data_IF_783825047045
#
_entry.id   IF_783825047045
#
_cell.length_a   1.000
_cell.length_b   1.000
_cell.length_c   1.000
_cell.angle_alpha   90.00
_cell.angle_beta   90.00
_cell.angle_gamma   90.00
#
_symmetry.space_group_name_H-M   'P 1'
#
loop_
_entity.id
_entity.type
_entity.pdbx_description
1 polymer ?
#
# COMPACT_ATOMS: atom_id res chain seq x y z
N UNK A 1 23.60 5.22 -0.33
CA UNK A 1 22.97 5.65 0.14
C UNK A 1 21.98 7.15 -0.46
N UNK A 2 22.65 7.68 -1.62
CA UNK A 2 21.98 8.88 -2.51
C UNK A 2 21.43 7.84 -3.11
N UNK A 3 20.86 7.07 -3.71
CA UNK A 3 20.43 5.99 -4.25
C UNK A 3 19.03 5.21 -3.74
N UNK A 4 18.87 5.17 -2.25
CA UNK A 4 17.81 5.43 -2.05
C UNK A 4 16.76 6.78 -1.38
N UNK A 5 17.27 7.67 -1.52
CA UNK A 5 16.89 9.17 -1.26
C UNK A 5 16.01 9.53 -2.54
N UNK A 6 16.38 9.15 -3.58
CA UNK A 6 15.58 9.59 -5.19
C UNK A 6 14.65 8.76 -4.96
N UNK A 7 14.50 7.69 -5.04
CA UNK A 7 13.64 6.57 -5.30
C UNK A 7 12.24 7.04 -4.43
N UNK A 8 12.74 6.95 -3.08
CA UNK A 8 11.62 8.00 -1.74
C UNK A 8 10.79 9.57 -2.18
N UNK A 9 11.80 10.31 -2.98
CA UNK A 9 10.78 11.61 -2.72
C UNK A 9 9.84 11.43 -4.19
N UNK A 10 10.58 10.56 -5.42
CA UNK A 10 9.28 10.52 -6.80
C UNK A 10 8.06 9.38 -6.28
N UNK A 11 8.35 8.60 -5.31
CA UNK A 11 7.32 7.42 -5.30
C UNK A 11 6.31 8.53 -4.08
N UNK A 12 6.64 9.20 -3.01
CA UNK A 12 6.11 10.07 -2.38
C UNK A 12 5.16 10.96 -3.19
N UNK A 13 5.73 11.57 -3.74
CA UNK A 13 5.35 12.22 -5.00
C UNK A 13 3.97 11.96 -5.94
N UNK A 14 3.95 10.64 -5.98
CA UNK A 14 3.37 10.09 -7.58
C UNK A 14 2.06 9.43 -5.97
N UNK A 15 2.63 8.71 -4.92
CA UNK A 15 1.70 8.22 -4.11
C UNK A 15 0.81 9.44 -3.83
N UNK A 16 0.87 10.72 -3.61
CA UNK A 16 0.39 12.02 -2.92
C UNK A 16 -0.64 12.29 -4.03
N UNK A 17 -0.38 12.52 -5.45
CA UNK A 17 -0.66 12.62 -6.48
C UNK A 17 -1.83 11.70 -6.45
N UNK A 18 -1.55 10.58 -6.66
CA UNK A 18 -2.86 9.56 -6.74
C UNK A 18 -4.21 9.59 -5.16
N UNK A 19 -3.10 9.80 -3.81
CA UNK A 19 -4.57 9.98 -2.99
C UNK A 19 -5.24 11.06 -3.27
N UNK A 20 -4.48 12.32 -3.66
CA UNK A 20 -5.38 13.42 -4.17
C UNK A 20 -6.15 12.88 -4.87
N UNK A 21 -6.07 12.73 -6.69
CA UNK A 21 -6.63 12.45 -7.42
C UNK A 21 -8.02 11.38 -7.39
N UNK A 22 -7.65 10.53 -6.50
CA UNK A 22 -8.31 9.50 -6.10
C UNK A 22 -9.86 10.12 -5.26
N UNK A 23 -9.28 10.34 -3.95
CA UNK A 23 -10.37 11.59 -3.28
C UNK A 23 -11.05 12.42 -3.64
N UNK A 24 -10.64 12.85 -5.12
CA UNK A 24 -11.61 13.35 -6.10
C UNK A 24 -12.60 12.89 -6.61
N UNK A 25 -12.06 11.82 -6.98
CA UNK A 25 -12.79 10.87 -8.46
C UNK A 25 -13.85 10.08 -7.09
N UNK A 26 -13.56 9.40 -6.50
CA UNK A 26 -14.22 9.14 -4.89
C UNK A 26 -15.17 10.15 -4.36
N UNK A 27 -15.31 11.50 -4.03
CA UNK A 27 -15.83 12.49 -4.00
C UNK A 27 -16.65 12.83 -4.61
N UNK A 28 -16.65 12.09 -5.83
CA UNK A 28 -17.83 13.05 -7.56
C UNK A 28 -19.31 12.03 -7.35
N UNK A 29 -18.26 10.55 -7.75
CA UNK A 29 -19.01 9.43 -7.10
C UNK A 29 -20.13 8.89 -6.19
N UNK A 30 -19.44 9.29 -5.08
CA UNK A 30 -20.16 9.41 -3.82
C UNK A 30 -18.75 9.52 -2.80
N UNK A 31 -19.41 10.80 -1.98
CA UNK A 31 -18.74 10.91 -1.00
C UNK A 31 -18.29 10.32 0.38
N UNK A 32 -19.65 9.43 0.65
CA UNK A 32 -18.82 7.96 1.51
C UNK A 32 -17.98 7.02 1.08
N UNK A 33 -17.77 7.09 0.10
CA UNK A 33 -16.50 5.97 -0.57
C UNK A 33 -15.21 6.62 -0.44
N UNK A 34 -15.06 7.97 0.51
CA UNK A 34 -13.30 8.85 0.16
C UNK A 34 -13.00 8.00 1.64
N UNK A 35 -14.01 7.59 2.74
CA UNK A 35 -13.66 7.15 3.84
C UNK A 35 -12.77 5.50 4.10
N UNK A 36 -13.78 4.93 3.30
CA UNK A 36 -13.41 3.26 2.55
C UNK A 36 -11.73 3.51 1.73
N UNK A 37 -12.13 4.09 1.42
CA UNK A 37 -10.59 4.19 0.26
C UNK A 37 -9.52 4.73 1.11
N UNK A 38 -9.47 5.69 1.75
CA UNK A 38 -8.49 6.57 2.60
C UNK A 38 -7.72 5.88 3.84
N UNK A 39 -9.34 4.18 3.90
CA UNK A 39 -8.34 3.37 5.25
C UNK A 39 -7.65 2.62 4.88
N UNK A 40 -8.46 2.12 3.25
CA UNK A 40 -7.72 1.19 2.32
C UNK A 40 -5.94 1.80 1.95
N UNK A 41 -6.03 2.96 1.01
CA UNK A 41 -4.77 3.57 1.26
C UNK A 41 -3.74 3.54 2.03
N UNK A 42 -4.32 4.39 3.53
CA UNK A 42 -3.44 4.13 4.44
C UNK A 42 -3.12 2.63 5.35
N UNK A 43 -3.88 1.33 5.05
CA UNK A 43 -3.07 0.01 5.61
C UNK A 43 -2.35 -0.13 4.35
N UNK A 44 -2.74 0.57 3.21
CA UNK A 44 -1.27 0.11 2.06
C UNK A 44 -0.18 0.48 1.94
N UNK A 45 0.08 1.95 2.65
CA UNK A 45 1.26 2.71 3.55
C UNK A 45 2.00 2.23 4.27
N UNK A 46 1.04 1.58 5.76
CA UNK A 46 0.98 1.11 6.62
C UNK A 46 2.54 -0.05 6.28
N UNK A 47 1.34 -1.12 5.42
CA UNK A 47 2.09 -2.36 4.88
C UNK A 47 3.01 -2.37 4.05
N UNK A 48 3.65 -1.13 3.30
CA UNK A 48 4.92 -1.00 2.36
C UNK A 48 6.14 -0.81 3.58
N UNK A 49 5.71 0.15 4.79
CA UNK A 49 6.61 0.89 6.05
C UNK A 49 7.03 -0.24 6.58
N UNK A 50 5.81 -0.87 7.15
CA UNK A 50 6.49 -2.45 7.87
C UNK A 50 7.47 -3.16 7.54
N UNK A 51 6.72 -3.86 5.72
CA UNK A 51 7.79 -4.07 5.12
C UNK A 51 8.91 -3.71 4.85
N UNK A 52 9.27 -2.69 4.61
CA UNK A 52 10.55 -1.72 4.11
C UNK A 52 11.28 -2.26 4.95
N UNK A 53 10.84 -1.89 6.27
CA UNK A 53 11.63 -1.67 7.80
C UNK A 53 11.94 -2.94 8.22
N UNK A 54 11.01 -3.89 8.48
CA UNK A 54 10.90 -5.19 8.88
C UNK A 54 12.15 -5.87 8.13
N UNK A 55 11.86 -6.44 6.75
CA UNK A 55 12.64 -6.23 5.69
C UNK A 55 14.37 -6.25 5.81
N UNK A 56 14.59 -5.01 6.20
CA UNK A 56 15.82 -4.78 6.21
C UNK A 56 16.69 -5.18 7.64
N UNK A 57 15.92 -4.89 8.65
CA UNK A 57 16.04 -5.32 9.80
C UNK A 57 16.70 -6.79 10.36
N UNK A 58 15.46 -7.62 9.40
CA UNK A 58 16.01 -9.04 9.65
C UNK A 58 16.70 -9.58 8.39
N UNK A 59 17.19 -9.09 7.05
CA UNK A 59 18.30 -8.66 6.56
C UNK A 59 19.53 -8.63 7.00
N UNK A 60 19.54 -7.69 7.62
CA UNK A 60 20.95 -7.02 8.81
C UNK A 60 21.46 -8.27 9.80
N UNK A 61 20.10 -8.72 10.48
CA UNK A 61 20.40 -9.64 11.50
C UNK A 61 20.17 -10.92 11.78
N UNK A 62 19.08 -11.40 10.81
CA UNK A 62 18.91 -12.79 10.84
C UNK A 62 18.79 -13.05 9.81
N UNK A 63 19.68 -13.34 8.82
CA UNK A 63 19.83 -13.66 7.08
C UNK A 63 18.91 -14.71 6.67
N UNK A 64 19.12 -16.26 7.93
CA UNK A 64 18.26 -17.53 8.17
C UNK A 64 16.53 -17.32 7.96
N UNK A 65 16.54 -16.08 9.05
CA UNK A 65 15.13 -16.06 9.46
C UNK A 65 14.28 -14.99 8.05
N UNK A 66 15.04 -14.17 7.47
CA UNK A 66 14.49 -13.38 6.35
C UNK A 66 13.28 -14.20 5.63
N UNK A 67 14.13 -15.03 5.17
CA UNK A 67 12.48 -15.20 4.05
C UNK A 67 11.32 -15.91 4.92
N UNK A 68 11.51 -16.23 5.98
CA UNK A 68 10.76 -16.64 6.60
C UNK A 68 9.07 -15.68 7.18
N UNK A 69 10.54 -14.83 7.54
CA UNK A 69 10.09 -13.42 7.91
C UNK A 69 8.83 -12.37 6.83
N UNK A 70 9.59 -12.97 5.49
CA UNK A 70 8.99 -12.27 4.24
C UNK A 70 7.35 -13.08 4.02
N UNK A 71 7.74 -14.54 4.08
CA UNK A 71 6.12 -15.05 4.39
C UNK A 71 5.26 -15.05 5.31
N UNK A 72 5.65 -14.87 6.24
CA UNK A 72 5.06 -14.60 7.44
C UNK A 72 4.55 -13.10 7.53
N UNK A 73 4.82 -11.94 6.80
CA UNK A 73 4.75 -10.46 6.40
C UNK A 73 3.36 -10.77 5.69
N UNK A 74 3.31 -11.75 4.28
CA UNK A 74 2.80 -11.43 3.12
C UNK A 74 1.56 -11.71 3.53
N UNK A 75 1.46 -13.21 4.45
CA UNK A 75 0.17 -13.83 4.81
C UNK A 75 -0.31 -13.26 5.89
N UNK A 76 0.02 -12.38 6.23
CA UNK A 76 -0.70 -11.98 7.57
C UNK A 76 -1.41 -10.59 6.55
N UNK A 77 -0.51 -9.88 5.90
CA UNK A 77 -1.50 -8.95 5.41
C UNK A 77 -2.23 -9.22 4.44
N UNK A 78 -2.37 -10.08 3.95
CA UNK A 78 -3.56 -10.95 2.93
C UNK A 78 -4.70 -11.01 4.26
N UNK A 79 -4.43 -11.99 5.47
CA UNK A 79 -5.55 -11.64 6.44
C UNK A 79 -5.79 -10.63 6.91
N UNK A 80 -5.14 -9.56 7.03
CA UNK A 80 -6.34 -8.37 7.44
C UNK A 80 -6.30 -7.49 6.19
N UNK A 81 -6.30 -8.10 5.42
CA UNK A 81 -7.08 -7.05 4.49
C UNK A 81 -8.31 -7.75 3.83
N UNK A 82 -8.36 -8.80 4.22
CA UNK A 82 -9.51 -10.06 4.18
C UNK A 82 -10.60 -9.82 5.19
N UNK A 83 -9.79 -9.70 6.21
CA UNK A 83 -10.61 -9.42 7.70
C UNK A 83 -11.65 -8.23 7.17
N UNK A 84 -10.71 -7.27 7.23
CA UNK A 84 -11.12 -5.75 6.84
C UNK A 84 -11.87 -5.77 5.83
N UNK A 85 -12.02 -6.45 4.44
CA UNK A 85 -12.66 -6.82 3.56
C UNK A 85 -14.17 -7.40 3.81
N UNK A 86 -13.97 -8.41 4.59
CA UNK A 86 -15.47 -9.27 4.62
C UNK A 86 -15.77 -7.79 5.93
N UNK A 87 -15.33 -8.03 6.69
CA UNK A 87 -16.38 -6.68 7.61
C UNK A 87 -17.02 -5.55 6.63
N UNK A 88 -16.39 -4.85 5.58
CA UNK A 88 -16.88 -4.00 5.27
C UNK A 88 -18.34 -4.63 3.98
N UNK A 89 -17.80 -5.83 3.32
CA UNK A 89 -18.80 -6.72 2.58
C UNK A 89 -20.36 -6.81 3.87
N UNK A 90 -20.01 -7.11 4.77
CA UNK A 90 -20.85 -7.83 5.97
C UNK A 90 -21.80 -6.49 6.42
N UNK A 91 -20.93 -5.82 5.95
CA UNK A 91 -21.90 -4.76 6.76
C UNK A 91 -22.42 -3.02 6.32
N UNK A 92 -21.33 -2.75 5.20
CA UNK A 92 -22.25 -1.88 4.24
C UNK A 92 -20.97 -2.28 2.70
N UNK A 93 -22.24 -3.39 2.03
CA UNK A 93 -20.80 -3.80 1.06
C UNK A 93 -20.48 -2.95 -0.28
N UNK A 94 -21.40 -1.92 -0.69
CA UNK A 94 -20.69 -0.95 -1.55
C UNK A 94 -19.75 -0.27 -0.87
N UNK A 95 -18.92 -0.62 0.34
CA UNK A 95 -17.58 0.15 0.86
C UNK A 95 -16.05 -0.76 0.50
N UNK A 96 -16.75 -1.90 0.27
CA UNK A 96 -15.55 -3.02 0.02
C UNK A 96 -14.68 -2.49 -1.01
N UNK A 97 -15.69 -2.31 -2.06
CA UNK A 97 -14.56 -2.07 -3.57
C UNK A 97 -13.97 -0.37 -3.28
N UNK A 98 -14.41 0.64 -2.92
CA UNK A 98 -13.64 1.95 -2.93
C UNK A 98 -11.82 1.29 -1.71
N UNK A 99 -12.69 0.46 -0.76
CA UNK A 99 -11.49 -0.27 -0.20
C UNK A 99 -10.46 -0.80 -0.30
N UNK A 100 -10.98 -1.58 -1.29
CA UNK A 100 -9.78 -2.83 -2.35
C UNK A 100 -8.94 -1.84 -2.98
N UNK A 101 -10.11 -0.80 -3.76
CA UNK A 101 -9.01 0.42 -4.56
C UNK A 101 -7.83 0.78 -4.13
N UNK A 102 -8.46 1.84 -2.83
CA UNK A 102 -7.49 2.35 -1.83
C UNK A 102 -5.98 1.35 -1.44
N UNK A 103 -6.32 0.03 -1.33
CA UNK A 103 -5.63 -0.74 -0.78
C UNK A 103 -4.31 -0.99 -1.93
N UNK A 104 -4.72 -1.23 -3.39
CA UNK A 104 -4.22 -1.54 -4.14
C UNK A 104 -3.13 -0.85 -4.70
N UNK A 105 -3.92 0.75 -4.83
CA UNK A 105 -3.41 2.19 -5.87
C UNK A 105 -1.88 2.05 -4.81
N UNK A 106 -1.50 2.29 -3.75
CA UNK A 106 0.19 2.33 -2.83
C UNK A 106 0.68 1.39 -3.75
N UNK A 107 0.53 0.55 -4.67
CA UNK A 107 1.54 -0.40 -5.36
C UNK A 107 1.84 0.64 -6.74
N UNK A 108 0.95 1.53 -7.46
CA UNK A 108 1.29 1.64 -8.25
C UNK A 108 2.39 2.99 -8.52
N UNK A 109 2.65 3.47 -7.38
CA UNK A 109 4.04 4.58 -6.84
C UNK A 109 5.28 3.61 -7.00
N UNK A 110 5.19 2.15 -6.40
CA UNK A 110 6.58 1.22 -6.60
C UNK A 110 6.76 0.67 -8.03
N UNK A 111 5.83 0.51 -8.81
CA UNK A 111 5.98 -0.25 -10.28
C UNK A 111 6.39 1.01 -11.10
N UNK A 112 6.21 2.60 -10.87
CA UNK A 112 6.67 3.49 -11.47
C UNK A 112 8.17 3.76 -11.33
N UNK A 113 8.02 3.57 -10.22
CA UNK A 113 9.58 3.83 -9.53
C UNK A 113 10.98 2.44 -10.57
N UNK A 114 9.92 1.86 -10.39
CA UNK A 114 11.04 0.23 -10.89
C UNK A 114 10.74 0.78 -12.62
N UNK A 115 10.12 1.01 -13.02
CA UNK A 115 10.10 1.11 -14.60
C UNK A 115 11.16 1.99 -15.05
N UNK A 116 11.12 3.47 -14.34
CA UNK A 116 11.83 4.45 -14.88
C UNK A 116 13.21 4.19 -14.33
N UNK A 117 13.86 3.48 -13.66
CA UNK A 117 14.97 3.39 -13.21
C UNK A 117 15.55 1.94 -14.53
N UNK A 118 14.61 1.14 -15.13
CA UNK A 118 15.26 0.50 -16.27
C UNK A 118 15.57 1.08 -17.26
N UNK A 119 15.36 2.39 -17.30
CA UNK A 119 15.59 3.57 -18.64
C UNK A 119 16.75 4.14 -18.79
N UNK A 120 17.34 3.81 -17.26
CA UNK A 120 18.55 4.87 -17.19
C UNK A 120 19.81 4.27 -17.20
#
# INVERSE_FOLDING_TARGET
MLRQKIITKDFIKILMILLVLMSIIFGYINPKFIMPFLVGFLLGILSYVLNYHGSFYFLNNYKEAFVLFIIISFILRIIIIALVAIYLILKVPNYAFPYIIGYTLYQVPLIVSIIKKKGE
#
